data_IF_638525043438
#
_entry.id   IF_638525043438
#
_cell.length_a   1.000
_cell.length_b   1.000
_cell.length_c   1.000
_cell.angle_alpha   90.00
_cell.angle_beta   90.00
_cell.angle_gamma   90.00
#
_symmetry.space_group_name_H-M   'P 1'
#
loop_
_entity.id
_entity.type
_entity.pdbx_description
1 polymer ?
#
# COMPACT_ATOMS: atom_id res chain seq x y z
N UNK A 1 7.61 -11.19 3.68
CA UNK A 1 7.66 -9.71 4.22
C UNK A 1 6.28 -9.06 3.55
N UNK A 2 6.31 -8.39 2.30
CA UNK A 2 5.26 -8.05 1.81
C UNK A 2 3.84 -9.29 1.16
N UNK A 3 4.39 -10.15 0.63
CA UNK A 3 3.71 -11.41 0.20
C UNK A 3 3.16 -11.98 1.63
N UNK A 4 3.43 -11.67 2.75
CA UNK A 4 3.44 -12.91 4.11
C UNK A 4 3.70 -13.90 4.36
N UNK A 5 4.71 -13.92 3.11
CA UNK A 5 5.81 -15.40 2.40
C UNK A 5 6.91 -15.56 3.78
N UNK A 6 7.23 -14.06 4.37
CA UNK A 6 8.40 -14.22 5.04
C UNK A 6 8.30 -13.37 6.47
N UNK A 7 8.38 -13.87 7.64
CA UNK A 7 8.10 -13.01 9.17
C UNK A 7 9.16 -11.99 8.82
N UNK A 8 8.84 -10.21 9.36
CA UNK A 8 10.02 -9.48 9.98
C UNK A 8 11.13 -9.91 10.37
N UNK A 9 10.87 -10.26 11.81
CA UNK A 9 11.76 -10.93 12.75
C UNK A 9 12.91 -11.72 11.80
N UNK A 10 12.78 -12.62 11.03
CA UNK A 10 13.49 -14.03 10.63
C UNK A 10 14.29 -12.53 9.17
N UNK A 11 13.53 -12.15 8.65
CA UNK A 11 14.18 -11.12 7.85
C UNK A 11 15.43 -10.30 8.26
N UNK A 12 15.35 -9.76 9.10
CA UNK A 12 15.94 -8.87 10.04
C UNK A 12 17.25 -10.24 10.51
N UNK A 13 16.42 -10.99 10.97
CA UNK A 13 17.98 -12.25 11.67
C UNK A 13 18.95 -12.55 10.17
N UNK A 14 17.85 -13.07 9.37
CA UNK A 14 18.83 -12.85 8.00
C UNK A 14 19.99 -12.21 7.58
N UNK A 15 19.02 -11.14 7.60
CA UNK A 15 20.13 -9.75 7.68
C UNK A 15 21.18 -9.49 8.09
N UNK A 16 21.00 -9.71 9.51
CA UNK A 16 22.17 -9.84 10.24
C UNK A 16 23.12 -10.62 10.32
N UNK A 17 23.32 -12.05 9.51
CA UNK A 17 23.80 -13.21 9.40
C UNK A 17 24.59 -12.88 8.39
N UNK A 18 23.75 -12.35 7.09
CA UNK A 18 24.53 -11.96 6.03
C UNK A 18 25.47 -10.73 5.97
N UNK A 19 25.15 -9.91 7.13
CA UNK A 19 25.93 -8.71 7.15
C UNK A 19 27.02 -8.56 8.66
N UNK A 20 27.66 -9.53 9.04
CA UNK A 20 28.24 -9.36 10.00
C UNK A 20 29.12 -8.68 10.49
N UNK A 21 29.10 -7.73 9.90
CA UNK A 21 30.20 -6.14 10.61
C UNK A 21 29.25 -5.27 10.85
N UNK A 22 27.52 -5.08 10.41
CA UNK A 22 26.56 -4.21 10.11
C UNK A 22 25.90 -4.40 11.69
N UNK A 23 25.98 -5.69 12.45
CA UNK A 23 25.01 -6.25 12.93
C UNK A 23 24.21 -5.34 14.06
N UNK A 24 24.99 -4.43 14.48
CA UNK A 24 24.72 -3.45 15.74
C UNK A 24 23.48 -2.65 15.02
N UNK A 25 23.81 -1.86 13.86
CA UNK A 25 23.43 -1.11 12.79
C UNK A 25 22.07 -1.43 12.79
N UNK A 26 22.07 -2.74 11.95
CA UNK A 26 21.13 -3.64 11.86
C UNK A 26 19.85 -3.58 13.21
N UNK A 27 20.01 -4.19 14.11
CA UNK A 27 19.04 -4.02 15.44
C UNK A 27 18.87 -3.01 15.80
N UNK A 28 19.92 -1.63 15.58
CA UNK A 28 19.20 -0.45 15.96
C UNK A 28 17.88 -0.15 14.90
N UNK A 29 18.14 -0.45 13.72
CA UNK A 29 17.30 0.07 12.65
C UNK A 29 15.91 -0.95 12.78
N UNK A 30 16.25 -1.97 13.56
CA UNK A 30 14.71 -2.96 13.66
C UNK A 30 14.22 -2.13 14.48
N UNK A 31 14.75 -1.93 15.44
CA UNK A 31 13.80 -0.87 16.61
C UNK A 31 13.20 -0.07 16.42
N UNK A 32 13.55 0.92 15.21
CA UNK A 32 13.27 2.32 14.73
C UNK A 32 12.60 2.05 13.77
N UNK A 33 13.04 1.82 12.40
CA UNK A 33 12.06 1.68 11.26
C UNK A 33 10.75 2.15 10.97
N UNK A 34 10.02 1.36 12.19
CA UNK A 34 8.61 1.64 11.90
C UNK A 34 8.23 2.85 12.66
N UNK A 35 9.06 3.86 13.21
CA UNK A 35 8.54 5.05 13.46
C UNK A 35 8.91 5.97 12.68
N UNK A 36 9.58 5.62 11.49
CA UNK A 36 9.69 6.61 9.86
C UNK A 36 8.13 6.17 9.30
N UNK A 37 7.82 5.42 9.68
CA UNK A 37 6.37 5.30 8.79
C UNK A 37 5.00 6.24 9.15
N UNK A 38 5.88 7.43 8.41
CA UNK A 38 4.76 8.81 9.10
C UNK A 38 3.47 9.08 7.65
N UNK A 39 2.98 9.25 7.97
CA UNK A 39 1.92 9.90 6.84
C UNK A 39 1.95 11.50 6.49
N UNK A 40 1.87 11.71 4.73
CA UNK A 40 2.09 12.46 4.36
C UNK A 40 0.48 13.24 4.49
N UNK A 41 0.74 14.50 5.21
CA UNK A 41 -0.44 15.15 5.29
C UNK A 41 -1.49 15.71 4.06
N UNK A 42 -0.83 16.18 3.18
CA UNK A 42 -1.38 16.63 2.19
C UNK A 42 -2.60 15.60 1.30
N UNK A 43 -1.77 14.32 1.46
CA UNK A 43 -2.81 13.02 1.34
C UNK A 43 -3.70 13.05 1.57
N UNK A 44 -3.47 13.38 2.86
CA UNK A 44 -4.72 12.60 4.14
C UNK A 44 -5.65 13.63 4.20
N UNK A 45 -5.56 15.03 3.19
CA UNK A 45 -6.49 16.01 2.87
C UNK A 45 -7.71 15.61 1.71
N UNK A 46 -6.67 15.07 0.73
CA UNK A 46 -6.99 14.63 0.00
C UNK A 46 -7.74 13.61 -0.11
N UNK A 47 -7.50 12.33 1.01
CA UNK A 47 -8.20 11.23 0.92
C UNK A 47 -9.84 11.52 2.17
N UNK A 48 -9.85 12.37 2.73
CA UNK A 48 -10.81 13.04 3.55
C UNK A 48 -12.21 13.56 2.44
N UNK A 49 -11.58 14.61 1.53
CA UNK A 49 -12.21 14.42 0.37
C UNK A 49 -13.07 13.57 -0.57
N UNK A 50 -12.23 12.60 -0.96
CA UNK A 50 -12.15 11.35 -1.66
C UNK A 50 -13.80 10.50 -1.22
N UNK A 51 -13.58 10.47 0.52
CA UNK A 51 -14.39 9.67 1.36
C UNK A 51 -16.10 10.10 1.25
N UNK A 52 -15.64 11.19 0.58
CA UNK A 52 -17.24 12.05 0.88
C UNK A 52 -18.19 11.77 -0.08
N UNK A 53 -17.37 11.02 -1.17
CA UNK A 53 -17.87 11.29 -2.67
C UNK A 53 -17.28 9.45 -3.34
N UNK A 54 -17.05 8.85 -2.53
CA UNK A 54 -16.39 7.46 -3.06
C UNK A 54 -16.56 6.27 -2.27
N UNK A 55 -16.81 5.11 -2.65
CA UNK A 55 -16.17 4.09 -2.05
C UNK A 55 -14.82 4.03 -1.90
N UNK A 56 -14.13 4.21 -1.01
CA UNK A 56 -12.33 3.72 -0.48
C UNK A 56 -12.47 2.72 0.17
N UNK A 57 -11.05 1.89 -0.80
CA UNK A 57 -10.51 0.81 -0.90
C UNK A 57 -8.79 0.90 -0.82
N UNK A 58 -8.61 0.37 0.18
CA UNK A 58 -7.04 -0.01 0.36
C UNK A 58 -6.63 -1.17 -0.42
N UNK A 59 -5.30 -0.64 -1.14
CA UNK A 59 -4.89 -1.96 -1.88
C UNK A 59 -3.48 -1.28 -1.29
N UNK A 60 -2.23 -2.55 -0.71
CA UNK A 60 -0.55 -2.44 -0.27
C UNK A 60 -0.12 -3.33 -0.30
N UNK A 61 1.21 -3.76 -0.90
CA UNK A 61 2.06 -4.57 -0.31
C UNK A 61 2.92 -3.53 0.82
N UNK A 62 2.25 -4.58 1.56
CA UNK A 62 3.10 -4.24 2.88
C UNK A 62 3.38 -5.14 4.12
N UNK A 63 4.09 -5.67 4.49
CA UNK A 63 4.32 -6.64 5.84
C UNK A 63 3.52 -6.71 6.82
N UNK A 64 3.47 -7.47 7.48
CA UNK A 64 2.16 -8.07 8.66
C UNK A 64 2.72 -6.75 9.69
N UNK A 65 3.81 -7.31 10.69
CA UNK A 65 4.07 -6.34 11.82
C UNK A 65 4.16 -4.48 11.15
N UNK A 66 4.57 -4.56 10.57
CA UNK A 66 4.31 -2.74 10.55
C UNK A 66 2.85 -2.04 10.09
N UNK A 67 2.25 -2.91 9.56
CA UNK A 67 0.95 -2.65 9.01
C UNK A 67 0.04 -2.36 10.07
N UNK A 68 -0.13 -3.96 10.96
CA UNK A 68 -0.56 -3.09 12.34
C UNK A 68 0.00 -2.64 13.14
N UNK A 69 1.11 -2.10 13.06
CA UNK A 69 1.49 -1.04 13.90
C UNK A 69 0.89 0.25 13.25
N UNK A 70 0.65 0.69 12.53
CA UNK A 70 0.43 2.00 12.02
C UNK A 70 -0.75 1.77 11.73
N UNK A 71 -1.53 0.87 11.07
CA UNK A 71 -3.32 0.73 11.42
C UNK A 71 -3.69 1.72 12.64
N UNK A 72 -3.18 1.01 13.35
CA UNK A 72 -3.67 1.27 15.47
C UNK A 72 -3.27 2.73 15.38
N UNK A 73 -2.07 3.04 14.81
CA UNK A 73 -1.65 4.35 14.94
C UNK A 73 -2.06 5.86 14.68
N UNK A 74 -2.64 5.34 13.03
CA UNK A 74 -3.04 6.73 12.17
C UNK A 74 -4.52 6.29 12.02
N UNK A 75 -5.06 7.23 12.66
CA UNK A 75 -7.19 7.08 12.50
C UNK A 75 -7.65 7.56 11.41
N UNK A 76 -6.57 7.84 9.82
CA UNK A 76 -7.27 8.06 8.56
C UNK A 76 -7.41 6.84 7.95
N UNK A 77 -6.85 5.55 8.74
CA UNK A 77 -7.22 4.03 7.51
C UNK A 77 -8.33 3.90 8.07
N UNK A 78 -9.37 4.51 8.72
CA UNK A 78 -10.72 4.26 9.30
C UNK A 78 -11.61 4.87 8.25
N UNK A 79 -11.08 5.35 7.30
CA UNK A 79 -11.87 5.65 5.87
C UNK A 79 -12.35 4.16 5.01
N UNK A 80 -10.96 3.96 5.18
CA UNK A 80 -11.26 2.25 3.94
C UNK A 80 -11.89 1.13 5.13
N UNK A 81 -13.11 1.07 4.18
CA UNK A 81 -13.76 0.04 4.52
C UNK A 81 -13.44 -1.10 4.33
N UNK A 82 -12.73 -1.13 3.15
CA UNK A 82 -12.52 -2.24 2.55
C UNK A 82 -10.87 -2.44 2.37
N UNK A 83 -9.79 -3.20 2.64
CA UNK A 83 -8.50 -3.12 2.78
C UNK A 83 -8.13 -4.62 1.76
N UNK A 84 -6.70 -4.84 1.35
CA UNK A 84 -6.38 -5.62 0.93
C UNK A 84 -4.87 -5.27 0.89
N UNK A 85 -4.38 -6.35 2.00
CA UNK A 85 -3.14 -5.83 2.62
C UNK A 85 -2.29 -6.99 1.73
N UNK A 86 -1.41 -7.17 0.81
CA UNK A 86 -0.68 -8.28 0.64
C UNK A 86 -0.01 -9.48 1.33
N UNK A 87 0.12 -8.96 2.60
CA UNK A 87 0.16 -10.05 3.53
C UNK A 87 -0.53 -10.82 4.23
N UNK A 88 -1.80 -10.53 3.99
CA UNK A 88 -3.27 -11.57 4.22
C UNK A 88 -3.61 -11.96 3.01
N UNK A 89 -3.23 -11.92 2.18
CA UNK A 89 -3.68 -12.29 0.73
C UNK A 89 -3.15 -13.16 0.10
N UNK A 90 -1.77 -12.92 0.16
CA UNK A 90 -0.30 -13.89 -0.40
C UNK A 90 -0.54 -13.09 -2.20
N UNK A 91 -0.80 -12.20 -1.95
CA UNK A 91 -0.87 -11.65 -3.37
C UNK A 91 -0.49 -10.20 -3.29
N UNK A 92 0.64 -9.82 -4.70
CA UNK A 92 1.20 -8.87 -4.76
C UNK A 92 1.09 -7.99 -6.24
N UNK A 93 1.03 -6.31 -6.03
CA UNK A 93 1.41 -5.82 -6.99
C UNK A 93 2.69 -5.57 -7.49
N UNK A 94 2.76 -6.31 -8.79
CA UNK A 94 2.08 -5.79 -9.76
C UNK A 94 1.28 -7.01 -10.53
N UNK A 95 1.48 -7.90 -9.72
CA UNK A 95 0.74 -9.48 -10.28
C UNK A 95 -0.73 -9.15 -10.73
N UNK A 96 -1.55 -9.40 -11.58
CA UNK A 96 -2.47 -9.32 -12.01
C UNK A 96 -3.47 -9.96 -11.14
N UNK A 97 -3.01 -11.16 -10.33
CA UNK A 97 -4.23 -11.52 -9.33
C UNK A 97 -4.40 -10.42 -8.28
N UNK A 98 -3.40 -10.23 -8.00
CA UNK A 98 -4.34 -9.35 -6.89
C UNK A 98 -5.33 -8.25 -7.25
N UNK A 99 -5.42 -7.76 -8.30
CA UNK A 99 -6.55 -6.70 -9.21
C UNK A 99 -7.43 -7.62 -9.45
N UNK A 100 -7.37 -8.81 -10.13
CA UNK A 100 -8.81 -9.79 -9.74
C UNK A 100 -8.77 -10.13 -8.87
N UNK A 101 -8.54 -10.34 -7.66
CA UNK A 101 -8.65 -10.32 -6.15
C UNK A 101 -9.90 -9.18 -5.57
N UNK A 102 -9.46 -8.09 -5.74
CA UNK A 102 -9.68 -6.74 -5.51
C UNK A 102 -11.38 -6.89 -6.21
N UNK A 103 -11.56 -6.93 -7.33
CA UNK A 103 -12.80 -6.56 -8.53
C UNK A 103 -13.50 -8.06 -8.10
N UNK A 104 -13.28 -9.03 -7.64
CA UNK A 104 -13.93 -10.57 -7.64
C UNK A 104 -14.32 -10.15 -5.76
N UNK A 105 -13.47 -10.13 -4.83
CA UNK A 105 -13.95 -10.14 -3.03
C UNK A 105 -14.50 -9.28 -3.34
N UNK A 106 -14.58 -8.07 -3.44
CA UNK A 106 -14.90 -6.31 -2.76
C UNK A 106 -16.43 -5.95 -3.70
N UNK A 107 -16.71 -7.13 -4.85
CA UNK A 107 -17.86 -6.55 -5.83
C UNK A 107 -17.64 -5.52 -6.69
N UNK A 108 -16.60 -5.32 -7.17
CA UNK A 108 -15.73 -4.13 -7.90
C UNK A 108 -16.73 -3.83 -9.06
N UNK A 109 -17.00 -2.50 -9.25
CA UNK A 109 -17.16 -2.18 -11.25
C UNK A 109 -16.11 -1.88 -11.30
N UNK A 110 -15.13 -2.27 -12.48
CA UNK A 110 -13.77 -2.38 -12.90
C UNK A 110 -13.49 -1.11 -13.86
N UNK A 111 -14.97 -0.59 -14.40
CA UNK A 111 -15.24 0.72 -15.18
C UNK A 111 -15.12 2.08 -14.31
N UNK A 112 -15.96 1.41 -12.92
CA UNK A 112 -15.96 2.77 -12.64
C UNK A 112 -14.98 2.99 -11.26
N UNK A 113 -13.59 2.02 -10.95
CA UNK A 113 -12.53 1.46 -10.21
C UNK A 113 -11.94 2.81 -10.52
N UNK A 114 -10.68 3.26 -9.83
CA UNK A 114 -9.79 4.04 -10.29
C UNK A 114 -8.81 3.39 -9.18
N UNK A 115 -7.33 3.11 -10.06
CA UNK A 115 -6.52 2.93 -8.67
C UNK A 115 -5.51 4.05 -9.04
N UNK A 116 -5.01 4.27 -7.82
CA UNK A 116 -3.48 5.68 -7.16
C UNK A 116 -2.74 4.68 -6.92
N UNK A 117 -1.46 4.94 -7.26
CA UNK A 117 -0.43 4.25 -6.72
C UNK A 117 1.02 5.36 -7.24
N UNK A 118 2.03 5.23 -6.39
CA UNK A 118 3.37 5.98 -6.74
C UNK A 118 4.05 4.79 -7.59
N UNK A 119 4.02 4.01 -7.77
CA UNK A 119 5.02 2.87 -8.32
C UNK A 119 4.33 2.61 -10.04
N UNK A 120 4.99 3.18 -10.77
CA UNK A 120 4.75 3.32 -12.29
C UNK A 120 4.07 2.01 -12.30
N UNK A 121 4.95 0.54 -12.61
CA UNK A 121 4.94 -1.02 -12.82
C UNK A 121 3.52 -1.34 -12.12
N UNK A 122 2.83 -1.01 -11.18
CA UNK A 122 1.38 -1.12 -10.58
C UNK A 122 0.72 -0.33 -11.30
N UNK A 123 0.88 0.81 -11.75
CA UNK A 123 -0.25 1.61 -12.56
C UNK A 123 -0.29 0.67 -14.00
N UNK A 124 1.24 0.56 -14.76
CA UNK A 124 0.87 -0.27 -16.06
C UNK A 124 -0.08 -1.90 -15.96
N UNK A 125 0.78 -2.49 -14.83
CA UNK A 125 -0.87 -3.73 -14.61
C UNK A 125 -1.86 -3.62 -14.62
N UNK A 126 -2.53 -2.39 -13.83
CA UNK A 126 -3.74 -1.86 -13.44
C UNK A 126 -4.57 -1.40 -14.58
N UNK A 127 -3.89 -0.91 -15.49
CA UNK A 127 -4.29 -0.45 -16.84
C UNK A 127 -4.34 -1.77 -17.99
N UNK A 128 -3.24 -2.45 -17.79
CA UNK A 128 -3.49 -2.90 -19.05
C UNK A 128 -4.49 -4.31 -18.22
N UNK A 129 -4.60 -4.87 -17.17
CA UNK A 129 -5.79 -5.18 -16.50
C UNK A 129 -7.12 -4.70 -16.85
N UNK A 130 -6.91 -3.22 -17.09
CA UNK A 130 -8.46 -2.66 -17.67
C UNK A 130 -9.00 -1.77 -16.35
N UNK A 131 -8.05 -1.49 -14.92
CA UNK A 131 -8.91 -0.54 -14.42
C UNK A 131 -8.24 0.54 -14.52
N UNK A 132 -8.86 1.81 -14.65
CA UNK A 132 -8.56 3.21 -14.46
C UNK A 132 -7.58 3.54 -13.46
N UNK A 133 -6.25 3.96 -13.92
CA UNK A 133 -4.90 4.55 -12.83
C UNK A 133 -4.57 5.24 -13.52
N UNK A 134 -3.70 6.40 -11.99
CA UNK A 134 -3.27 7.55 -11.97
C UNK A 134 -2.31 7.19 -10.95
N UNK A 135 -0.93 7.50 -12.28
CA UNK A 135 0.67 7.52 -11.58
C UNK A 135 0.49 8.82 -10.34
N UNK A 136 0.76 8.55 -8.95
CA UNK A 136 0.67 9.73 -8.36
C UNK A 136 2.16 10.46 -8.04
N UNK A 137 2.53 11.28 -8.33
CA UNK A 137 3.97 11.79 -7.98
C UNK A 137 3.72 12.96 -7.01
N UNK A 138 5.06 12.91 -6.28
CA UNK A 138 4.87 13.79 -5.14
C UNK A 138 4.41 15.74 -5.70
N UNK A 139 4.55 15.71 -6.22
CA UNK A 139 4.65 17.17 -7.09
C UNK A 139 3.52 17.42 -7.86
N UNK A 140 2.59 16.06 -7.73
CA UNK A 140 1.36 16.28 -8.43
C UNK A 140 0.44 17.02 -7.87
N UNK A 141 -0.92 17.55 -8.83
CA UNK A 141 -2.11 18.15 -7.85
C UNK A 141 -3.49 16.93 -8.52
N UNK A 142 -3.10 16.08 -7.64
CA UNK A 142 -3.90 14.85 -7.58
C UNK A 142 -5.72 15.05 -8.03
N UNK A 143 -6.00 16.34 -7.25
CA UNK A 143 -7.62 16.83 -7.62
C UNK A 143 -7.42 16.86 -9.13
N UNK A 144 -6.75 17.77 -9.75
CA UNK A 144 -6.54 18.08 -11.01
C UNK A 144 -6.81 16.77 -11.73
N UNK A 145 -6.22 15.61 -11.80
CA UNK A 145 -6.23 14.45 -12.10
C UNK A 145 -7.46 13.80 -12.22
N UNK A 146 -8.05 13.78 -11.19
CA UNK A 146 -9.05 13.07 -10.66
C UNK A 146 -10.40 13.60 -11.29
N UNK A 147 -10.42 15.05 -11.76
CA UNK A 147 -11.59 15.56 -12.42
C UNK A 147 -11.17 15.06 -14.03
N UNK A 148 -10.17 14.70 -14.98
CA UNK A 148 -10.32 14.21 -16.20
C UNK A 148 -10.39 12.85 -16.33
N UNK A 149 -10.51 11.97 -15.27
CA UNK A 149 -11.01 10.59 -15.26
C UNK A 149 -12.29 9.81 -15.49
#
# INVERSE_FOLDING_TARGET
MDRGTIESDYAFEKFRNENPKLKKEITEIENIWIDYLIPIEKNIKILEKLDEKNELLLLSNFHKKAFEIVEKKYEFFKVFKKRAISCYINKLKPDYEIYDYIIKNFDLNKEETVFIDDTLKNVEAALEYGIKSIHYKYDMNLEKELENI
#
